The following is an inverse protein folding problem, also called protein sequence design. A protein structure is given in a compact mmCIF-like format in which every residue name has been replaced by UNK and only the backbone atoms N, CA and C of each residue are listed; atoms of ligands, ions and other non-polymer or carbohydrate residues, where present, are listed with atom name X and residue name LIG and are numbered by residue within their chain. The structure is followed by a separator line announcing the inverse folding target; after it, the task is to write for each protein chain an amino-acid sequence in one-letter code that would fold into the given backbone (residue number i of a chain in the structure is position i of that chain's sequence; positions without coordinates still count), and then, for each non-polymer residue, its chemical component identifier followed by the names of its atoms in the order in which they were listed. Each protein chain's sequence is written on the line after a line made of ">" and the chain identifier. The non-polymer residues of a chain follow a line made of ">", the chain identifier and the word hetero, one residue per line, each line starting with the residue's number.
data_IF_371527282667
#
_entry.id   IF_371527282667
#
_cell.length_a   1.000
_cell.length_b   1.000
_cell.length_c   1.000
_cell.angle_alpha   90.00
_cell.angle_beta   90.00
_cell.angle_gamma   90.00
#
_symmetry.space_group_name_H-M   'P 1'
#
loop_
_entity.id
_entity.type
_entity.pdbx_description
1 polymer ?
#
# COMPACT_ATOMS: atom_id res chain seq x y z
N UNK A 1 -9.21 5.08 -13.83
CA UNK A 1 -8.23 4.11 -14.47
C UNK A 1 -8.51 4.77 -16.39
N UNK A 2 -7.63 4.35 -16.99
CA UNK A 2 -7.25 5.20 -18.25
C UNK A 2 -6.91 4.28 -19.19
N UNK A 3 -7.50 4.13 -20.33
CA UNK A 3 -7.27 2.93 -21.15
C UNK A 3 -7.04 3.72 -22.73
N UNK A 4 -6.05 3.18 -23.26
CA UNK A 4 -6.39 3.87 -24.51
C UNK A 4 -5.69 2.20 -25.86
N UNK A 5 -6.96 2.98 -26.61
CA UNK A 5 -7.28 1.61 -27.81
C UNK A 5 -7.06 2.63 -29.13
N UNK A 6 -6.09 2.80 -29.80
CA UNK A 6 -6.07 3.22 -30.87
C UNK A 6 -6.36 2.39 -32.05
N UNK A 7 -7.10 2.28 -33.16
CA UNK A 7 -7.11 1.47 -34.47
C UNK A 7 -6.97 2.44 -35.59
N UNK A 8 -6.20 2.10 -36.50
CA UNK A 8 -5.12 3.03 -37.45
C UNK A 8 -6.00 2.33 -38.74
N UNK A 9 -6.75 2.84 -39.04
CA UNK A 9 -8.07 3.49 -40.39
C UNK A 9 -6.73 3.13 -41.43
N UNK A 10 -6.60 1.98 -42.32
CA UNK A 10 -5.74 1.94 -43.61
C UNK A 10 -4.41 2.68 -43.73
N UNK A 11 -3.56 2.05 -44.32
CA UNK A 11 -2.20 2.35 -44.76
C UNK A 11 -2.16 3.30 -45.94
N UNK A 12 -2.79 3.66 -46.68
CA UNK A 12 -3.58 4.42 -47.62
C UNK A 12 -3.93 5.96 -47.32
N UNK A 13 -2.88 6.98 -47.27
CA UNK A 13 -2.96 8.43 -47.04
C UNK A 13 -3.68 8.54 -48.23
N UNK A 14 -5.12 9.22 -48.05
CA UNK A 14 -5.55 10.04 -49.55
C UNK A 14 -6.09 11.31 -48.04
N UNK A 15 -5.43 12.29 -48.79
CA UNK A 15 -5.59 14.00 -48.44
C UNK A 15 -7.14 14.39 -47.95
N UNK A 16 -7.40 14.57 -46.68
CA UNK A 16 -9.13 14.79 -46.39
C UNK A 16 -9.56 13.76 -45.15
N UNK A 17 -9.19 13.05 -45.30
CA UNK A 17 -9.60 11.56 -44.41
C UNK A 17 -8.89 11.78 -42.96
N UNK A 18 -9.87 11.18 -42.01
CA UNK A 18 -9.18 11.03 -40.32
C UNK A 18 -8.25 10.25 -40.17
N UNK A 19 -6.75 11.26 -39.81
CA UNK A 19 -5.96 10.18 -39.86
C UNK A 19 -5.79 9.28 -38.37
N UNK A 20 -6.33 9.31 -37.31
CA UNK A 20 -6.84 8.32 -36.38
C UNK A 20 -8.17 8.57 -35.36
N UNK A 21 -8.98 8.12 -35.06
CA UNK A 21 -9.43 7.88 -34.31
C UNK A 21 -9.65 7.57 -32.55
N UNK A 22 -9.87 8.57 -31.89
CA UNK A 22 -9.24 7.64 -30.33
C UNK A 22 -10.26 7.60 -29.60
N UNK A 23 -10.53 6.32 -28.89
CA UNK A 23 -11.70 6.60 -28.22
C UNK A 23 -11.25 6.50 -26.50
N UNK A 24 -11.30 7.55 -25.62
CA UNK A 24 -10.81 7.85 -24.40
C UNK A 24 -12.00 6.94 -23.61
N UNK A 25 -11.89 6.07 -22.65
CA UNK A 25 -12.71 6.13 -21.80
C UNK A 25 -11.84 6.22 -20.47
N UNK A 26 -12.97 7.10 -19.55
CA UNK A 26 -12.30 7.61 -18.02
C UNK A 26 -13.75 6.83 -17.29
N UNK A 27 -13.00 6.98 -16.69
CA UNK A 27 -13.44 6.26 -14.73
C UNK A 27 -13.60 6.98 -13.83
N UNK A 28 -14.57 7.67 -13.35
CA UNK A 28 -14.36 8.21 -11.77
C UNK A 28 -15.26 7.49 -11.12
N UNK A 29 -14.46 7.40 -9.86
CA UNK A 29 -15.14 6.61 -8.70
C UNK A 29 -15.57 7.90 -7.34
N UNK A 30 -17.05 7.79 -7.26
CA UNK A 30 -17.68 9.27 -6.67
C UNK A 30 -18.10 8.51 -5.53
N UNK A 31 -17.48 8.69 -4.33
CA UNK A 31 -17.96 8.79 -2.86
C UNK A 31 -19.06 9.47 -2.67
N UNK A 32 -20.03 9.24 -2.66
CA UNK A 32 -21.51 10.07 -1.77
C UNK A 32 -21.82 10.13 -1.14
N UNK A 33 -21.57 10.83 0.37
CA UNK A 33 -21.79 10.31 1.72
C UNK A 33 -23.69 10.84 2.20
N UNK A 34 -24.18 10.11 2.87
CA UNK A 34 -25.19 10.36 3.00
C UNK A 34 -25.17 10.52 4.83
N UNK A 35 -25.90 11.91 5.01
CA UNK A 35 -25.85 12.11 6.59
C UNK A 35 -24.84 12.76 6.94
N UNK A 36 -24.39 12.30 8.69
CA UNK A 36 -23.18 12.71 9.52
C UNK A 36 -21.85 11.74 8.91
N UNK A 37 -20.90 12.50 8.13
CA UNK A 37 -19.63 11.38 7.87
C UNK A 37 -19.15 11.34 9.03
N UNK A 38 -18.37 9.53 9.33
CA UNK A 38 -17.79 9.45 10.31
C UNK A 38 -17.22 8.37 9.93
N UNK A 39 -15.50 9.00 9.69
CA UNK A 39 -13.79 7.89 9.25
C UNK A 39 -14.00 7.44 10.82
N UNK A 40 -13.91 6.06 10.54
CA UNK A 40 -13.07 5.15 11.93
C UNK A 40 -12.80 3.95 11.52
N UNK A 41 -12.00 3.55 12.32
CA UNK A 41 -11.33 2.02 11.88
C UNK A 41 -10.40 1.45 12.85
N UNK A 42 -10.07 -0.03 13.02
CA UNK A 42 -9.24 -0.39 13.43
C UNK A 42 -8.43 -1.89 12.76
N UNK A 43 -7.15 -1.88 13.04
CA UNK A 43 -6.40 -3.25 12.74
C UNK A 43 -6.87 -4.45 13.54
N UNK A 44 -7.37 -5.26 13.16
CA UNK A 44 -8.06 -6.34 13.32
C UNK A 44 -6.85 -7.59 13.58
N UNK A 45 -5.72 -7.69 12.77
CA UNK A 45 -4.85 -8.26 12.87
C UNK A 45 -3.71 -8.02 11.66
N UNK A 46 -2.30 -8.57 12.47
CA UNK A 46 -1.25 -8.38 11.76
C UNK A 46 -0.74 -9.52 11.83
N UNK A 47 -0.06 -9.71 9.94
CA UNK A 47 0.71 -10.71 9.77
C UNK A 47 1.60 -10.86 9.29
N UNK A 48 3.32 -11.38 9.45
CA UNK A 48 4.77 -11.23 9.01
C UNK A 48 4.32 -12.32 7.80
N UNK A 49 5.31 -12.21 6.84
CA UNK A 49 5.44 -13.27 5.84
C UNK A 49 7.27 -13.38 6.15
N UNK A 50 7.72 -14.23 6.62
CA UNK A 50 9.46 -14.56 6.58
C UNK A 50 9.54 -14.51 5.68
N UNK A 51 11.37 -13.80 5.26
CA UNK A 51 11.64 -13.65 3.92
C UNK A 51 12.03 -15.21 3.41
N UNK A 52 11.63 -15.14 2.09
CA UNK A 52 11.63 -16.28 0.82
C UNK A 52 13.14 -16.11 0.68
N UNK A 53 13.60 -16.91 0.34
CA UNK A 53 15.07 -17.07 -0.10
C UNK A 53 15.02 -16.69 -1.69
N UNK A 54 13.76 -16.17 -2.06
CA UNK A 54 13.53 -16.10 -3.53
C UNK A 54 13.31 -14.60 -3.56
N UNK A 55 13.37 -13.85 -2.53
CA UNK A 55 12.55 -12.48 -2.58
C UNK A 55 13.64 -11.97 -1.78
N UNK A 56 14.25 -12.05 -0.93
CA UNK A 56 14.88 -11.32 0.39
C UNK A 56 14.12 -10.38 0.71
N UNK A 57 13.09 -10.04 1.02
CA UNK A 57 12.13 -8.84 1.57
C UNK A 57 11.32 -9.78 2.73
N UNK A 58 11.13 -9.03 3.65
CA UNK A 58 10.29 -9.04 4.71
C UNK A 58 8.92 -8.24 4.62
N UNK A 59 7.64 -9.14 4.36
CA UNK A 59 6.62 -8.42 4.72
C UNK A 59 5.79 -8.53 5.94
N UNK A 60 5.13 -6.95 6.17
CA UNK A 60 4.03 -7.06 7.22
C UNK A 60 2.97 -6.63 6.55
N UNK A 61 1.96 -7.52 6.25
CA UNK A 61 0.28 -6.84 6.67
C UNK A 61 -0.49 -6.53 7.68
N UNK A 62 -0.90 -5.48 7.67
CA UNK A 62 -2.02 -5.29 8.31
C UNK A 62 -2.89 -5.26 7.96
N UNK A 63 -4.51 -5.74 8.73
CA UNK A 63 -5.73 -6.28 8.20
C UNK A 63 -6.30 -5.12 8.78
N UNK A 64 -7.03 -3.84 8.15
CA UNK A 64 -7.81 -3.16 8.85
C UNK A 64 -9.08 -3.07 8.53
N UNK A 65 -10.08 -2.65 9.42
CA UNK A 65 -11.13 -2.85 9.18
C UNK A 65 -12.06 -1.59 9.32
N UNK A 66 -12.57 -1.16 7.94
CA UNK A 66 -12.83 0.37 8.11
C UNK A 66 -14.64 0.43 9.13
N UNK A 67 -14.90 0.90 10.38
CA UNK A 67 -16.07 0.91 11.22
C UNK A 67 -16.76 1.81 11.12
N UNK A 68 -16.55 2.96 10.28
CA UNK A 68 -16.76 4.01 9.63
C UNK A 68 -18.09 4.29 8.65
N UNK A 69 -18.89 5.04 8.27
CA UNK A 69 -20.01 5.22 7.24
C UNK A 69 -19.35 5.87 5.78
N UNK A 70 -18.10 6.15 5.88
CA UNK A 70 -17.38 7.36 5.03
C UNK A 70 -16.47 6.35 4.60
N UNK A 71 -15.48 6.30 2.69
CA UNK A 71 -14.38 5.95 2.57
C UNK A 71 -13.74 6.62 2.86
N UNK A 72 -12.06 6.40 3.21
CA UNK A 72 -11.36 7.02 3.65
C UNK A 72 -10.28 6.39 2.82
N UNK A 73 -8.93 7.32 2.44
CA UNK A 73 -7.36 7.11 2.43
C UNK A 73 -6.67 7.06 3.20
N UNK A 74 -6.24 5.72 3.39
CA UNK A 74 -5.40 5.21 4.68
C UNK A 74 -4.29 4.96 4.07
N UNK A 75 -3.04 5.26 4.95
CA UNK A 75 -1.38 5.43 4.62
C UNK A 75 -0.33 5.23 5.72
N UNK A 76 0.38 4.75 6.24
CA UNK A 76 0.91 4.63 7.34
C UNK A 76 2.50 4.34 6.96
N UNK A 77 2.98 3.08 8.21
CA UNK A 77 4.50 2.69 7.70
C UNK A 77 4.83 1.61 8.94
N UNK A 78 5.39 1.12 8.64
CA UNK A 78 5.74 0.12 10.22
C UNK A 78 6.82 0.13 10.10
N UNK A 79 6.98 0.69 11.57
CA UNK A 79 8.44 0.58 12.72
C UNK A 79 8.97 -0.76 13.22
N UNK A 80 10.09 -1.12 12.82
CA UNK A 80 10.24 -1.93 13.10
C UNK A 80 11.63 -1.71 14.42
N UNK A 81 11.51 -2.23 15.71
CA UNK A 81 11.93 -2.37 16.41
C UNK A 81 12.95 -3.11 17.17
N UNK A 82 14.02 -2.98 17.30
CA UNK A 82 15.16 -3.94 17.72
C UNK A 82 14.99 -4.20 19.42
N UNK A 83 15.51 -5.70 19.92
CA UNK A 83 15.05 -6.21 21.21
C UNK A 83 15.34 -4.85 22.42
N UNK A 84 16.06 -3.79 22.04
CA UNK A 84 16.19 -2.61 22.96
C UNK A 84 15.00 -1.74 22.56
N UNK A 85 14.05 -1.57 21.89
CA UNK A 85 13.03 -0.86 21.80
C UNK A 85 13.64 0.34 20.56
N UNK A 86 14.67 0.58 20.27
CA UNK A 86 15.09 1.34 18.89
C UNK A 86 14.27 0.96 17.71
N UNK A 87 14.39 1.90 17.03
CA UNK A 87 13.50 1.59 15.79
C UNK A 87 14.63 1.56 14.87
N UNK A 88 14.61 0.41 14.10
CA UNK A 88 15.85 -0.13 13.57
C UNK A 88 15.25 -0.17 11.85
N UNK A 89 14.29 0.26 12.03
CA UNK A 89 13.94 0.32 10.41
C UNK A 89 12.52 0.75 9.89
N UNK A 90 12.40 1.23 9.30
CA UNK A 90 10.92 1.63 9.09
C UNK A 90 10.54 1.73 7.56
N UNK A 91 9.41 1.04 7.32
CA UNK A 91 8.63 0.77 5.51
C UNK A 91 7.88 1.68 5.27
N UNK A 92 7.28 2.16 4.29
CA UNK A 92 6.10 3.03 4.10
C UNK A 92 4.90 2.24 3.80
N UNK A 93 3.83 2.28 4.23
CA UNK A 93 2.49 1.52 3.55
C UNK A 93 1.92 2.76 2.22
N UNK A 94 1.60 2.13 1.53
CA UNK A 94 0.71 2.47 0.43
C UNK A 94 -0.44 3.09 0.25
N UNK A 95 -1.17 4.27 0.29
CA UNK A 95 -2.16 4.83 0.16
C UNK A 95 -3.31 4.03 -0.44
N UNK A 96 -4.26 3.53 0.19
CA UNK A 96 -5.33 3.10 -0.12
C UNK A 96 -6.71 3.72 0.09
N UNK A 97 -7.56 3.51 -0.44
CA UNK A 97 -8.87 3.89 -0.44
C UNK A 97 -9.56 2.43 0.30
N UNK A 98 -9.63 2.09 2.10
CA UNK A 98 -10.79 1.48 3.10
C UNK A 98 -11.92 2.41 2.46
N UNK A 99 -13.05 0.81 2.35
CA UNK A 99 -14.36 1.41 2.07
C UNK A 99 -15.76 1.19 3.23
N UNK A 100 -15.99 1.67 3.63
CA UNK A 100 -17.36 1.81 4.90
C UNK A 100 -17.91 0.06 5.44
N UNK A 101 -17.23 -0.38 6.43
CA UNK A 101 -17.44 -1.99 6.60
C UNK A 101 -16.67 -2.72 6.07
N UNK A 102 -15.35 -2.52 5.35
CA UNK A 102 -15.19 -3.47 4.68
C UNK A 102 -13.54 -3.87 5.39
N UNK A 103 -13.01 -4.72 5.00
CA UNK A 103 -11.85 -4.96 5.40
C UNK A 103 -10.89 -4.87 4.43
N UNK A 104 -9.72 -4.75 4.70
CA UNK A 104 -8.41 -3.49 3.40
C UNK A 104 -7.47 -4.46 3.94
N UNK A 105 -6.25 -5.39 3.19
CA UNK A 105 -5.23 -5.32 3.64
C UNK A 105 -3.97 -4.51 3.27
N UNK A 106 -3.39 -3.71 4.55
CA UNK A 106 -2.06 -2.83 3.96
C UNK A 106 -1.18 -3.60 4.15
N UNK A 107 -0.26 -3.47 3.25
CA UNK A 107 1.50 -4.66 3.13
C UNK A 107 2.75 -3.67 3.10
N UNK A 108 3.32 -3.38 3.81
CA UNK A 108 4.71 -2.55 4.04
C UNK A 108 5.54 -3.72 3.78
N UNK A 109 6.65 -3.87 2.86
CA UNK A 109 8.01 -4.41 2.35
C UNK A 109 9.01 -3.41 2.72
N UNK A 110 10.02 -4.53 3.22
CA UNK A 110 11.49 -4.22 3.96
C UNK A 110 12.54 -4.98 3.29
N UNK A 111 13.03 -4.08 1.73
CA UNK A 111 14.27 -4.72 1.51
C UNK A 111 15.81 -4.71 2.02
N UNK A 112 15.38 -3.65 3.38
CA UNK A 112 17.16 -3.45 3.86
C UNK A 112 17.70 -4.40 4.72
N UNK A 113 19.17 -4.41 4.85
CA UNK A 113 19.59 -5.84 5.69
C UNK A 113 18.91 -5.51 7.41
N UNK A 114 18.93 -6.41 7.98
CA UNK A 114 18.40 -7.21 8.97
C UNK A 114 19.13 -7.69 9.54
N UNK A 115 19.86 -8.25 10.70
CA UNK A 115 20.77 -9.12 10.97
C UNK A 115 19.46 -10.29 12.14
N UNK A 116 19.76 -11.45 12.19
CA UNK A 116 18.68 -12.57 12.55
C UNK A 116 18.90 -12.08 14.12
N UNK A 117 17.45 -12.42 14.87
CA UNK A 117 16.87 -11.88 16.10
C UNK A 117 15.62 -11.41 15.81
N UNK A 118 15.19 -11.17 17.65
CA UNK A 118 13.88 -10.90 17.58
C UNK A 118 13.79 -9.53 17.46
N UNK A 119 12.29 -8.98 16.95
CA UNK A 119 12.04 -7.56 16.22
C UNK A 119 10.73 -7.55 16.68
N UNK A 120 10.16 -6.42 17.23
CA UNK A 120 8.97 -5.91 17.04
C UNK A 120 8.50 -5.04 16.39
N UNK A 121 7.36 -4.74 15.15
CA UNK A 121 6.85 -4.17 14.43
C UNK A 121 5.48 -3.67 15.43
N UNK A 122 5.94 -2.22 14.98
CA UNK A 122 4.62 -1.29 15.44
C UNK A 122 4.18 -0.82 13.87
N UNK A 123 2.72 -1.01 13.55
CA UNK A 123 2.06 -0.92 12.34
C UNK A 123 1.20 0.46 12.67
N UNK A 124 1.42 1.41 11.89
CA UNK A 124 0.95 2.89 12.15
C UNK A 124 0.06 3.22 10.68
N UNK A 125 -1.60 3.42 11.30
CA UNK A 125 -1.94 3.57 10.03
C UNK A 125 -2.71 5.31 10.34
N UNK A 126 -2.85 5.45 9.18
CA UNK A 126 -3.99 7.09 9.49
C UNK A 126 -4.42 7.49 8.12
N UNK A 127 -5.87 7.95 8.67
CA UNK A 127 -7.21 7.71 7.52
C UNK A 127 -7.73 9.40 7.50
N UNK A 128 -6.36 10.24 7.55
CA UNK A 128 -6.28 11.51 6.95
C UNK A 128 -6.94 12.52 8.52
N UNK A 129 -6.45 11.97 9.71
CA UNK A 129 -7.21 12.55 10.85
C UNK A 129 -5.89 12.81 11.36
N UNK A 130 -4.94 14.11 11.61
CA UNK A 130 -4.18 14.09 12.35
C UNK A 130 -3.47 13.74 13.74
N UNK A 131 -4.72 13.95 14.13
CA UNK A 131 -4.93 13.61 16.07
C UNK A 131 -5.72 12.17 16.30
N UNK A 132 -5.16 10.98 15.08
CA UNK A 132 -5.95 9.72 15.68
C UNK A 132 -4.89 8.61 14.87
N UNK A 133 -4.34 8.33 14.92
CA UNK A 133 -3.51 7.35 14.35
C UNK A 133 -4.61 5.92 15.12
N UNK A 134 -4.08 4.89 14.22
CA UNK A 134 -4.67 2.96 14.29
C UNK A 134 -3.04 2.34 14.04
N UNK A 135 -2.92 1.99 15.79
CA UNK A 135 -1.61 1.10 15.93
C UNK A 135 -2.24 -0.20 16.28
N UNK A 136 -1.23 -0.57 15.52
CA UNK A 136 -1.09 -2.58 15.71
C UNK A 136 0.15 -2.84 16.17
N UNK A 137 0.72 -3.88 16.93
CA UNK A 137 1.94 -4.76 17.17
C UNK A 137 2.00 -6.19 16.65
N UNK A 138 2.91 -6.97 16.61
CA UNK A 138 3.43 -7.78 16.11
C UNK A 138 5.23 -8.71 16.77
N UNK A 139 5.23 -9.31 17.49
CA UNK A 139 6.72 -9.95 17.64
C UNK A 139 6.45 -11.24 16.63
N UNK A 140 8.24 -10.86 16.14
CA UNK A 140 8.46 -11.76 14.99
C UNK A 140 9.89 -12.34 15.53
N UNK A 141 10.72 -13.57 14.72
CA UNK A 141 11.71 -13.58 15.01
C UNK A 141 12.11 -13.92 13.47
N UNK A 142 13.47 -12.85 13.02
CA UNK A 142 14.05 -13.60 11.81
C UNK A 142 15.10 -14.47 12.26
N UNK A 143 15.12 -15.68 11.53
CA UNK A 143 16.08 -16.95 11.88
C UNK A 143 17.17 -17.06 10.96
N UNK A 144 16.93 -15.79 9.81
CA UNK A 144 18.24 -15.12 8.83
C UNK A 144 18.34 -14.08 8.93
N UNK A 145 19.69 -13.49 8.79
CA UNK A 145 20.04 -12.39 8.16
C UNK A 145 19.28 -12.15 6.78
N UNK A 146 18.00 -10.57 6.83
CA UNK A 146 18.02 -10.73 5.61
C UNK A 146 18.87 -9.20 5.01
N UNK A 147 19.02 -10.15 4.14
CA UNK A 147 20.30 -8.87 3.32
C UNK A 147 18.89 -7.46 2.48
N UNK A 148 20.35 -6.54 1.77
CA UNK A 148 19.19 -5.34 1.31
C UNK A 148 18.87 -6.49 -0.04
N UNK A 149 17.62 -6.65 -0.43
CA UNK A 149 16.59 -6.60 -1.89
C UNK A 149 17.02 -6.29 -2.22
N UNK A 150 16.86 -6.07 -3.75
CA UNK A 150 17.15 -5.04 -5.09
C UNK A 150 16.43 -3.70 -4.90
N UNK A 151 16.71 -3.09 -4.27
CA UNK A 151 16.24 -1.48 -4.33
C UNK A 151 15.38 -1.16 -5.25
N UNK A 152 13.76 -1.02 -5.05
CA UNK A 152 12.85 -0.75 -6.21
C UNK A 152 13.44 0.15 -7.08
N UNK A 153 14.15 0.41 -8.29
CA UNK A 153 15.00 0.94 -8.62
C UNK A 153 14.20 2.79 -9.25
N UNK A 154 15.27 3.61 -8.82
CA UNK A 154 14.60 5.17 -9.07
C UNK A 154 14.60 5.02 -10.24
N UNK A 155 13.06 5.80 -11.06
CA UNK A 155 13.02 5.82 -12.51
C UNK A 155 13.80 7.23 -12.89
N UNK A 156 14.11 6.84 -13.89
CA UNK A 156 15.44 8.02 -14.57
C UNK A 156 14.85 9.16 -14.47
N UNK A 157 16.13 10.10 -14.34
CA UNK A 157 15.77 11.43 -14.47
C UNK A 157 14.60 11.77 -16.05
#
# INVERSE_FOLDING_TARGET
>A
MLFFEGTNPAEEKQPGLELATFRIRVGHVIFVNVGDTRIDGKITGVYTSPPSPARNTLEIAAQYLSTGNAAAAVEGRVEIRGGNGDVVATMPIDRKVALPGATTLFVGSLGSALPKGDYSALIILNYGDKQRDVVGEVTFRLEQDLAPGPSAATPGS
#
